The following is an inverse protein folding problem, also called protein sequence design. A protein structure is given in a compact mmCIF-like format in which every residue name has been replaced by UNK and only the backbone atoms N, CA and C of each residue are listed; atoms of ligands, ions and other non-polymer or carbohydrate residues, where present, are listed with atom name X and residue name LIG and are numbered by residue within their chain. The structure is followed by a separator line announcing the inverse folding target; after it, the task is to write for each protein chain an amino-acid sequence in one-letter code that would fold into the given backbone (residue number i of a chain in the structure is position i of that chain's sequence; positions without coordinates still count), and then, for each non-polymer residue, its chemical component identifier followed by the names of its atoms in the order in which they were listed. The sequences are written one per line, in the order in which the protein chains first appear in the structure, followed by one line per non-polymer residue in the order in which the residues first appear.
data_IF_088348655876
#
_entry.id   IF_088348655876
#
_cell.length_a   1.000
_cell.length_b   1.000
_cell.length_c   1.000
_cell.angle_alpha   90.00
_cell.angle_beta   90.00
_cell.angle_gamma   90.00
#
_symmetry.space_group_name_H-M   'P 1'
#
loop_
_entity.id
_entity.type
_entity.pdbx_description
1 polymer ?
#
# COMPACT_ATOMS: atom_id res chain seq x y z
N UNK A 1 1.93 8.03 7.97
CA UNK A 1 0.48 7.76 7.16
C UNK A 1 0.77 6.38 6.39
N UNK A 2 -0.19 5.54 6.14
CA UNK A 2 -0.13 3.90 5.82
C UNK A 2 -0.42 4.63 4.08
N UNK A 3 0.72 3.77 3.09
CA UNK A 3 0.26 3.85 1.44
C UNK A 3 0.70 2.38 0.94
N UNK A 4 -1.09 1.44 1.44
CA UNK A 4 -1.20 0.02 0.81
C UNK A 4 -0.84 0.48 -0.97
N UNK A 5 -0.03 -0.11 -1.24
CA UNK A 5 0.38 0.11 -3.13
C UNK A 5 1.11 0.77 -3.63
N UNK A 6 2.18 1.22 -2.16
CA UNK A 6 2.79 2.55 -2.29
C UNK A 6 4.00 2.17 -3.35
N UNK A 7 4.38 0.96 -3.92
CA UNK A 7 5.52 0.57 -4.22
C UNK A 7 4.55 0.59 -6.31
N UNK A 8 3.42 0.92 -5.98
CA UNK A 8 3.27 1.01 -7.64
C UNK A 8 3.19 2.36 -8.06
N UNK A 9 2.22 2.63 -9.53
CA UNK A 9 3.18 3.46 -9.74
C UNK A 9 2.01 4.68 -9.51
N UNK A 10 1.15 4.74 -9.35
CA UNK A 10 0.52 6.02 -8.41
C UNK A 10 0.78 5.90 -7.26
N UNK A 11 0.61 5.24 -6.45
CA UNK A 11 1.39 5.21 -4.93
C UNK A 11 2.84 5.49 -5.08
N UNK A 12 3.80 5.17 -5.41
CA UNK A 12 5.01 5.71 -5.29
C UNK A 12 5.04 7.03 -5.27
N UNK A 13 4.48 7.99 -6.36
CA UNK A 13 4.67 9.19 -6.33
C UNK A 13 3.62 9.96 -5.25
N UNK A 14 2.69 9.24 -4.70
CA UNK A 14 1.99 9.83 -3.71
C UNK A 14 3.64 9.69 -2.48
N UNK A 15 4.05 8.36 -2.07
CA UNK A 15 5.45 8.29 -1.15
C UNK A 15 6.32 9.62 -1.40
N UNK A 16 6.32 10.01 -2.49
CA UNK A 16 7.54 11.06 -3.32
C UNK A 16 6.70 12.62 -2.18
N UNK A 17 5.38 12.44 -2.69
CA UNK A 17 4.51 13.92 -2.11
C UNK A 17 4.74 14.22 -1.32
N UNK A 18 4.21 13.19 -0.31
CA UNK A 18 4.39 13.03 1.80
C UNK A 18 5.76 13.23 1.95
N UNK A 19 6.42 12.31 0.91
CA UNK A 19 7.90 12.21 1.97
C UNK A 19 8.20 14.45 1.53
N UNK A 20 8.06 15.01 0.20
CA UNK A 20 8.43 16.40 0.65
C UNK A 20 7.95 17.12 1.05
N UNK A 21 6.79 16.84 1.29
CA UNK A 21 5.83 17.93 2.38
C UNK A 21 6.07 17.81 3.70
N UNK A 22 7.76 16.32 4.41
CA UNK A 22 7.63 16.40 5.52
C UNK A 22 7.37 15.10 6.50
N UNK A 23 6.24 14.64 5.69
CA UNK A 23 6.01 13.16 6.14
C UNK A 23 6.67 11.80 5.84
N UNK A 24 5.98 11.49 7.14
CA UNK A 24 7.10 9.32 7.21
C UNK A 24 6.15 8.67 6.82
N UNK A 25 5.52 7.88 5.32
CA UNK A 25 4.72 7.49 4.61
C UNK A 25 5.87 6.04 5.45
N UNK A 26 4.73 5.28 5.75
CA UNK A 26 4.60 3.59 5.94
C UNK A 26 3.98 3.05 4.34
N UNK A 27 5.08 1.98 3.35
CA UNK A 27 4.20 1.47 2.54
C UNK A 27 4.32 0.13 3.01
N UNK A 28 3.01 -0.15 2.60
CA UNK A 28 2.85 -1.71 2.57
C UNK A 28 2.29 -2.27 0.80
N UNK A 29 2.87 -3.14 0.30
CA UNK A 29 2.68 -3.91 -0.74
C UNK A 29 3.27 -5.20 -0.73
N UNK A 30 2.25 -5.87 -1.81
CA UNK A 30 2.50 -7.37 -1.98
C UNK A 30 3.69 -8.08 -2.99
N UNK A 31 4.30 -6.46 -4.07
CA UNK A 31 4.90 -6.69 -5.11
C UNK A 31 3.96 -7.83 -5.94
N UNK A 32 2.47 -7.76 -6.60
CA UNK A 32 2.01 -8.65 -7.50
C UNK A 32 2.17 -7.93 -8.65
N UNK A 33 2.17 -6.31 -8.73
CA UNK A 33 2.40 -5.65 -10.08
C UNK A 33 3.55 -4.51 -9.95
N UNK A 34 4.12 -4.64 -8.85
CA UNK A 34 5.44 -3.14 -8.90
C UNK A 34 6.84 -4.27 -8.47
N UNK A 35 7.55 -3.49 -8.40
CA UNK A 35 8.94 -3.61 -7.86
C UNK A 35 9.38 -3.32 -6.41
N UNK A 36 10.54 -3.97 -6.08
CA UNK A 36 11.03 -3.64 -4.76
C UNK A 36 12.34 -1.91 -5.26
N UNK A 37 12.70 -2.25 -6.83
CA UNK A 37 13.51 -1.22 -7.29
C UNK A 37 12.84 0.10 -7.16
N UNK A 38 11.08 0.17 -7.40
CA UNK A 38 10.37 1.59 -7.61
C UNK A 38 10.78 1.95 -6.32
N UNK A 39 10.87 1.86 -4.92
CA UNK A 39 10.74 2.20 -3.55
C UNK A 39 12.43 2.69 -3.30
N UNK A 40 13.95 1.46 -4.39
CA UNK A 40 14.51 2.70 -4.28
C UNK A 40 14.93 3.57 -5.01
N UNK A 41 14.45 3.72 -5.94
CA UNK A 41 14.19 5.51 -6.95
C UNK A 41 13.41 5.94 -5.94
N UNK A 42 12.40 5.66 -5.60
CA UNK A 42 11.62 7.01 -4.33
C UNK A 42 12.78 7.14 -3.34
N UNK A 43 13.35 6.49 -2.75
CA UNK A 43 15.11 6.66 -1.62
C UNK A 43 15.79 7.47 -2.58
N UNK A 44 16.33 7.22 -3.83
CA UNK A 44 17.40 8.36 -4.40
C UNK A 44 16.71 9.59 -4.85
N UNK A 45 15.46 9.86 -5.24
CA UNK A 45 14.85 10.63 -5.53
C UNK A 45 14.54 11.92 -4.20
N UNK A 46 14.20 11.26 -2.67
CA UNK A 46 13.89 12.19 -1.83
C UNK A 46 14.99 12.32 -0.86
N UNK A 47 16.35 11.46 -1.04
CA UNK A 47 17.41 11.11 -0.25
C UNK A 47 16.65 10.68 1.09
N UNK A 48 15.52 9.75 1.19
CA UNK A 48 14.87 10.03 2.49
C UNK A 48 14.67 7.78 2.44
N UNK A 49 15.33 7.16 3.34
CA UNK A 49 14.84 5.80 3.66
C UNK A 49 13.21 5.71 3.74
N UNK A 50 12.47 4.54 3.00
CA UNK A 50 11.28 4.22 3.18
C UNK A 50 11.17 3.06 3.92
N UNK A 51 9.97 2.95 5.01
CA UNK A 51 9.53 2.15 5.55
C UNK A 51 8.79 1.35 4.67
N UNK A 52 9.00 0.32 4.51
CA UNK A 52 8.15 -0.42 3.02
C UNK A 52 7.93 -1.97 4.06
N UNK A 53 7.03 -2.32 4.34
CA UNK A 53 6.45 -3.80 4.41
C UNK A 53 5.86 -4.71 3.66
N UNK A 54 6.73 -5.60 2.98
CA UNK A 54 6.22 -6.67 2.04
C UNK A 54 5.16 -7.99 2.29
N UNK A 55 3.97 -6.95 2.42
CA UNK A 55 2.29 -7.80 3.00
C UNK A 55 1.48 -7.59 2.00
N UNK A 56 0.31 -8.64 2.09
CA UNK A 56 -0.66 -8.79 0.94
C UNK A 56 -1.50 -8.23 2.40
N UNK A 57 -2.20 -7.14 2.12
CA UNK A 57 -3.36 -6.72 2.67
C UNK A 57 -4.62 -7.34 3.13
N UNK A 58 -4.87 -8.47 2.32
CA UNK A 58 -5.47 -9.50 2.91
C UNK A 58 -5.17 -10.62 4.14
N UNK A 59 -3.67 -9.93 4.41
CA UNK A 59 -3.50 -10.54 5.56
C UNK A 59 -3.75 -9.92 6.32
N UNK A 60 -4.83 -9.67 7.48
CA UNK A 60 -5.28 -8.91 8.42
C UNK A 60 -4.64 -9.01 9.41
N UNK A 61 -3.85 -9.82 10.14
CA UNK A 61 -2.75 -10.41 11.50
C UNK A 61 -1.68 -9.11 10.95
N UNK A 62 -0.88 -9.04 9.82
CA UNK A 62 0.45 -8.37 9.50
C UNK A 62 -0.19 -6.77 9.33
N UNK A 63 -1.20 -6.72 8.75
CA UNK A 63 -1.65 -5.27 8.92
C UNK A 63 -1.86 -4.99 10.31
N UNK A 64 -2.76 -5.57 11.39
CA UNK A 64 -3.18 -5.36 12.85
C UNK A 64 -1.62 -5.15 12.90
N UNK A 65 -0.25 -6.02 13.29
CA UNK A 65 1.05 -5.43 13.75
C UNK A 65 1.15 -3.93 13.68
N UNK A 66 0.98 -3.98 11.97
CA UNK A 66 1.51 -2.22 11.55
C UNK A 66 0.96 -1.64 12.44
N UNK A 67 -0.71 -1.57 12.52
CA UNK A 67 -1.15 -0.80 13.19
C UNK A 67 -0.92 -0.39 14.62
N UNK A 68 -0.57 -1.50 15.30
CA UNK A 68 -0.24 -1.72 16.57
C UNK A 68 1.65 -1.13 16.90
N UNK A 69 2.30 -1.10 15.76
CA UNK A 69 3.75 -0.47 15.52
C UNK A 69 3.66 1.06 15.58
N UNK A 70 2.83 1.66 14.56
CA UNK A 70 2.94 2.80 14.61
C UNK A 70 0.92 3.58 14.41
N UNK A 71 1.14 4.91 14.70
CA UNK A 71 -0.01 5.77 14.81
C UNK A 71 0.06 6.50 13.94
N UNK A 72 -1.12 5.66 13.09
CA UNK A 72 -1.28 6.07 11.49
C UNK A 72 -2.70 7.14 11.72
N UNK A 73 -2.28 8.32 11.01
CA UNK A 73 -3.42 9.38 11.18
C UNK A 73 -4.27 9.35 10.10
N UNK A 74 -3.92 8.58 8.53
CA UNK A 74 -4.47 8.38 7.29
C UNK A 74 -3.52 7.95 6.41
N UNK A 75 -4.44 7.49 5.75
CA UNK A 75 -4.44 6.15 4.94
C UNK A 75 -4.37 6.57 3.46
N UNK A 76 -3.77 6.49 2.40
CA UNK A 76 -3.78 6.34 0.59
C UNK A 76 -4.01 5.01 0.20
N UNK A 77 -4.99 4.32 -0.23
CA UNK A 77 -5.29 3.09 -0.45
C UNK A 77 -5.10 2.94 -2.03
N UNK A 78 -3.76 2.65 -2.30
CA UNK A 78 -3.61 2.59 -3.99
C UNK A 78 -3.18 0.76 -4.16
N UNK A 79 -4.04 -0.29 -3.43
CA UNK A 79 -3.66 -1.64 -3.35
C UNK A 79 -4.39 -2.01 -4.27
N UNK A 80 -5.11 -2.21 -5.04
CA UNK A 80 -5.77 -2.71 -6.10
C UNK A 80 -5.42 -3.55 -7.07
N UNK A 81 -5.74 -4.56 -8.08
CA UNK A 81 -6.31 -4.54 -9.18
C UNK A 81 -6.59 -4.07 -10.73
N UNK A 82 -6.14 -3.39 -11.22
CA UNK A 82 -6.66 -2.54 -12.07
C UNK A 82 -6.83 -2.40 -13.56
N UNK A 83 -6.68 -4.11 -13.75
CA UNK A 83 -6.58 -4.36 -15.55
C UNK A 83 -8.81 -4.58 -15.73
N UNK A 84 -8.84 -3.51 -16.32
CA UNK A 84 -10.84 -3.71 -16.62
C UNK A 84 -10.78 -5.30 -17.55
N UNK A 85 -9.69 -5.36 -18.59
CA UNK A 85 -10.15 -6.77 -19.08
C UNK A 85 -9.63 -8.19 -18.38
N UNK A 86 -8.70 -7.91 -17.56
CA UNK A 86 -8.45 -9.15 -16.66
C UNK A 86 -9.79 -9.20 -15.33
N UNK A 87 -10.16 -8.44 -14.86
CA UNK A 87 -11.63 -8.10 -14.42
C UNK A 87 -12.75 -8.80 -14.74
N UNK A 88 -12.83 -8.54 -15.76
CA UNK A 88 -14.04 -9.12 -16.82
C UNK A 88 -13.53 -10.91 -16.56
N UNK A 89 -12.42 -11.39 -17.26
CA UNK A 89 -12.33 -12.61 -17.33
C UNK A 89 -12.21 -12.88 -15.71
N UNK A 90 -11.80 -12.61 -14.93
CA UNK A 90 -11.48 -13.31 -13.13
C UNK A 90 -12.27 -12.17 -12.25
N UNK A 91 -13.53 -12.27 -12.28
CA UNK A 91 -14.06 -11.21 -11.44
C UNK A 91 -14.03 -11.32 -10.01
N UNK A 92 -14.12 -12.72 -9.07
CA UNK A 92 -13.80 -12.93 -7.89
C UNK A 92 -12.57 -12.70 -7.54
N UNK A 93 -11.28 -12.60 -8.16
CA UNK A 93 -10.20 -12.42 -7.77
C UNK A 93 -10.42 -10.57 -7.77
N UNK A 94 -10.37 -9.76 -8.48
CA UNK A 94 -10.84 -8.92 -8.61
C UNK A 94 -11.98 -8.25 -7.00
N UNK A 95 -13.02 -8.83 -7.32
CA UNK A 95 -13.46 -8.86 -5.43
C UNK A 95 -12.87 -9.28 -4.33
N UNK A 96 -12.20 -10.38 -4.52
CA UNK A 96 -11.20 -10.86 -3.22
C UNK A 96 -10.23 -9.53 -2.90
N UNK A 97 -9.96 -9.23 -4.11
CA UNK A 97 -8.31 -9.08 -3.39
C UNK A 97 -8.98 -7.06 -3.53
N UNK A 98 -9.42 -6.47 -4.17
CA UNK A 98 -10.11 -4.97 -4.08
C UNK A 98 -10.85 -4.67 -3.03
N UNK A 99 -12.27 -5.16 -3.23
CA UNK A 99 -12.83 -5.17 -1.45
C UNK A 99 -12.79 -6.14 -0.35
N UNK A 100 -11.70 -7.08 -0.25
CA UNK A 100 -11.19 -8.10 1.15
C UNK A 100 -9.91 -7.16 1.50
N UNK A 101 -9.00 -6.39 0.43
CA UNK A 101 -8.20 -5.12 1.09
C UNK A 101 -8.55 -3.96 2.09
N UNK A 102 -9.72 -3.14 0.96
CA UNK A 102 -10.77 -2.66 1.71
C UNK A 102 -11.11 -2.86 3.08
N UNK A 103 -11.77 -3.72 2.82
CA UNK A 103 -12.55 -4.72 4.41
C UNK A 103 -11.50 -4.66 5.79
N UNK A 104 -10.02 -4.86 5.13
CA UNK A 104 -9.24 -5.40 6.16
C UNK A 104 -8.60 -4.04 6.77
N UNK A 105 -8.59 -3.12 5.62
CA UNK A 105 -7.82 -1.80 6.11
C UNK A 105 -8.78 -1.08 7.21
N UNK A 106 -10.70 -1.61 6.32
CA UNK A 106 -11.58 -0.80 7.62
C UNK A 106 -11.43 -1.35 9.02
N UNK A 107 -11.23 -2.61 9.06
CA UNK A 107 -11.43 -3.25 10.48
C UNK A 107 -10.15 -2.91 11.21
N UNK A 108 -8.99 -2.94 10.95
CA UNK A 108 -8.19 -2.55 11.58
C UNK A 108 -7.94 -0.97 11.78
N UNK A 109 -8.54 0.07 11.48
CA UNK A 109 -8.98 1.12 11.88
C UNK A 109 -9.83 1.23 13.03
N UNK A 110 -10.83 0.71 12.88
CA UNK A 110 -12.00 0.77 14.04
C UNK A 110 -11.95 -0.35 15.30
N UNK A 111 -10.49 -0.30 15.67
CA UNK A 111 -10.09 -0.92 17.10
C UNK A 111 -8.82 -0.98 17.00
#
# INVERSE_FOLDING_TARGET
MLVPGGAGFIGSHCVIELITAGYTPIVVDNEHNSSAECLKRVEQITGCQIINYKIDCLDIENLRNIFKKYLIYAIINCAALKSVGESVQRPILYYKNNIGCLLNLLAVIVF
#
